data_IF_966544733801
#
_entry.id   IF_966544733801
#
_cell.length_a   1.000
_cell.length_b   1.000
_cell.length_c   1.000
_cell.angle_alpha   90.00
_cell.angle_beta   90.00
_cell.angle_gamma   90.00
#
_symmetry.space_group_name_H-M   'P 1'
#
loop_
_entity.id
_entity.type
_entity.pdbx_description
1 polymer ?
#
# COMPACT_ATOMS: atom_id res chain seq x y z
N UNK A 1 -0.87 6.99 6.74
CA UNK A 1 -1.36 7.15 5.38
C UNK A 1 -3.15 8.10 6.08
N UNK A 2 -2.88 9.30 5.57
CA UNK A 2 -4.28 10.05 5.73
C UNK A 2 -5.64 10.00 5.35
N UNK A 3 -6.95 9.59 5.09
CA UNK A 3 -7.86 8.99 4.57
C UNK A 3 -8.61 8.82 4.99
N UNK A 4 -10.51 8.90 4.66
CA UNK A 4 -11.39 8.91 4.64
C UNK A 4 -12.08 7.17 4.35
N UNK A 5 -12.16 6.34 5.41
CA UNK A 5 -12.66 5.06 5.32
C UNK A 5 -14.34 5.31 4.48
N UNK A 6 -14.76 4.94 3.23
CA UNK A 6 -15.68 5.46 2.93
C UNK A 6 -16.43 4.60 2.93
N UNK A 7 -16.20 2.85 2.17
CA UNK A 7 -17.36 2.05 2.96
C UNK A 7 -16.14 0.44 2.61
N UNK A 8 -17.29 -0.15 3.21
CA UNK A 8 -16.60 -1.68 3.08
C UNK A 8 -17.88 -2.29 1.95
N UNK A 9 -16.80 -2.97 0.93
CA UNK A 9 -17.49 -3.78 -0.30
C UNK A 9 -17.11 -5.31 0.28
N UNK A 10 -18.20 -6.14 0.92
CA UNK A 10 -18.10 -7.38 0.68
C UNK A 10 -17.57 -8.17 -0.05
N UNK A 11 -16.90 -9.10 0.55
CA UNK A 11 -16.25 -10.31 -0.62
C UNK A 11 -17.54 -10.93 -0.97
N UNK A 12 -16.77 -11.21 -2.93
CA UNK A 12 -18.03 -11.91 -3.65
C UNK A 12 -17.92 -13.51 -3.23
N UNK A 13 -18.90 -14.33 -3.18
CA UNK A 13 -19.10 -15.64 -3.58
C UNK A 13 -18.42 -15.89 -4.80
N UNK A 14 -17.37 -17.40 -4.57
CA UNK A 14 -17.10 -17.73 -6.30
C UNK A 14 -17.85 -18.78 -6.35
N UNK A 15 -17.55 -19.44 -6.85
CA UNK A 15 -18.31 -20.71 -7.61
C UNK A 15 -18.00 -21.96 -7.08
N UNK A 16 -16.94 -21.90 -6.57
CA UNK A 16 -16.29 -23.29 -5.48
C UNK A 16 -17.49 -22.98 -4.19
N UNK A 17 -18.61 -22.09 -3.39
CA UNK A 17 -18.46 -21.67 -2.33
C UNK A 17 -17.73 -20.87 -1.45
N UNK A 18 -16.49 -20.64 -1.75
CA UNK A 18 -15.59 -19.54 -1.30
C UNK A 18 -15.71 -18.29 -1.55
N UNK A 19 -15.61 -17.38 -0.16
CA UNK A 19 -15.74 -15.76 -0.05
C UNK A 19 -14.28 -14.80 -0.83
N UNK A 20 -14.11 -14.40 -1.97
CA UNK A 20 -13.14 -13.43 -1.77
C UNK A 20 -13.09 -12.74 -0.64
N UNK A 21 -12.12 -11.54 -0.22
CA UNK A 21 -11.73 -11.07 0.95
C UNK A 21 -12.75 -10.06 0.99
N UNK A 22 -12.82 -9.03 1.77
CA UNK A 22 -13.84 -7.80 1.88
C UNK A 22 -12.51 -7.20 0.91
N UNK A 23 -12.94 -6.10 0.50
CA UNK A 23 -11.99 -4.44 0.39
C UNK A 23 -12.61 -3.41 1.33
N UNK A 24 -11.93 -2.82 1.77
CA UNK A 24 -11.97 -1.34 2.24
C UNK A 24 -12.00 -0.21 1.42
N UNK A 25 -12.59 0.73 1.23
CA UNK A 25 -12.42 2.03 -0.23
C UNK A 25 -11.95 3.07 1.24
N UNK A 26 -10.76 3.56 0.69
CA UNK A 26 -10.16 4.87 1.07
C UNK A 26 -10.56 5.63 0.20
N UNK A 27 -10.76 6.92 1.03
CA UNK A 27 -10.60 7.88 0.07
C UNK A 27 -9.52 8.74 0.62
N UNK A 28 -8.81 9.25 -0.86
CA UNK A 28 -7.88 9.99 -0.45
C UNK A 28 -7.55 11.54 -0.13
N UNK A 29 -6.77 12.12 0.53
CA UNK A 29 -7.13 13.67 0.31
C UNK A 29 -6.77 13.78 -0.97
N UNK A 30 -7.10 15.11 -1.10
CA UNK A 30 -6.19 15.65 -2.97
C UNK A 30 -4.75 16.22 -2.92
N UNK A 31 -4.03 15.07 -3.19
CA UNK A 31 -2.90 16.38 -3.88
C UNK A 31 -2.30 16.04 -5.16
N UNK A 32 -1.65 17.82 -5.34
CA UNK A 32 -0.96 17.58 -6.72
C UNK A 32 -0.67 16.21 -7.62
N UNK A 33 0.09 15.43 -6.51
CA UNK A 33 1.00 14.53 -7.10
C UNK A 33 0.26 12.73 -7.15
N UNK A 34 -0.82 12.59 -6.03
CA UNK A 34 -1.54 11.86 -6.28
C UNK A 34 -2.68 12.17 -7.08
N UNK A 35 -2.70 11.02 -8.10
CA UNK A 35 -4.05 10.90 -8.91
C UNK A 35 -5.20 9.66 -8.16
N UNK A 36 -4.44 9.22 -8.02
CA UNK A 36 -5.83 7.92 -7.38
C UNK A 36 -6.81 8.75 -6.13
N UNK A 37 -7.75 8.95 -6.46
CA UNK A 37 -8.74 9.58 -5.49
C UNK A 37 -9.53 8.78 -4.44
N UNK A 38 -9.15 7.46 -4.97
CA UNK A 38 -9.48 6.41 -3.97
C UNK A 38 -8.68 4.74 -4.02
N UNK A 39 -8.78 4.49 -3.17
CA UNK A 39 -8.11 2.68 -3.00
C UNK A 39 -9.07 1.80 -2.40
N UNK A 40 -9.16 0.74 -3.50
CA UNK A 40 -9.48 -0.59 -2.53
C UNK A 40 -8.24 -1.34 -2.15
N UNK A 41 -8.32 -1.69 -0.97
CA UNK A 41 -7.54 -2.05 -0.19
C UNK A 41 -8.27 -3.58 0.51
N UNK A 42 -7.04 -4.82 0.67
CA UNK A 42 -7.88 -6.17 1.14
C UNK A 42 -7.47 -5.60 2.56
N UNK A 43 -8.50 -5.88 3.42
CA UNK A 43 -9.16 -6.30 4.79
C UNK A 43 -8.64 -7.84 4.88
N UNK A 44 -7.39 -8.46 4.79
CA UNK A 44 -7.24 -9.93 5.33
C UNK A 44 -7.37 -10.25 6.54
N UNK A 45 -7.42 -9.43 7.84
CA UNK A 45 -7.73 -9.68 9.51
C UNK A 45 -8.14 -9.32 9.62
N UNK A 46 -9.33 -8.30 9.06
CA UNK A 46 -10.40 -7.74 9.92
C UNK A 46 -10.48 -7.04 10.77
N UNK A 47 -8.75 -6.31 10.66
CA UNK A 47 -8.26 -5.03 11.33
C UNK A 47 -9.16 -3.47 11.11
N UNK A 48 -10.39 -3.37 10.27
CA UNK A 48 -10.81 -2.23 10.30
C UNK A 48 -12.55 -2.67 10.49
N UNK A 49 -12.73 -1.83 11.86
CA UNK A 49 -14.08 -1.48 12.30
C UNK A 49 -15.24 -1.11 11.08
N UNK A 50 -16.06 -2.23 10.91
CA UNK A 50 -17.00 -1.42 9.85
C UNK A 50 -17.94 -0.38 10.63
N UNK A 51 -18.11 -0.47 11.73
CA UNK A 51 -18.52 0.95 11.89
C UNK A 51 -17.75 2.53 12.05
N UNK A 52 -16.59 2.52 11.83
CA UNK A 52 -15.81 3.58 11.25
C UNK A 52 -15.91 3.95 10.04
N UNK A 53 -17.07 3.46 8.83
CA UNK A 53 -17.55 3.75 8.13
C UNK A 53 -17.75 5.49 7.66
N UNK A 54 -17.30 5.92 6.91
CA UNK A 54 -17.63 7.24 7.00
C UNK A 54 -16.73 8.69 7.86
N UNK A 55 -15.25 8.08 8.93
CA UNK A 55 -14.53 8.15 9.56
C UNK A 55 -13.43 9.01 8.85
N UNK A 56 -13.11 10.23 9.01
CA UNK A 56 -11.59 10.23 8.48
C UNK A 56 -10.35 9.80 9.88
N UNK A 57 -9.37 9.30 9.05
CA UNK A 57 -8.51 8.68 9.99
C UNK A 57 -6.82 8.49 9.15
N UNK A 58 -5.82 7.71 9.90
CA UNK A 58 -4.84 6.93 9.72
C UNK A 58 -4.97 5.67 8.64
N UNK A 59 -4.86 5.18 7.93
CA UNK A 59 -4.48 3.83 7.49
C UNK A 59 -2.92 3.66 7.40
N UNK A 60 -2.61 2.67 8.02
CA UNK A 60 -1.13 1.76 7.64
C UNK A 60 -1.61 0.51 6.63
N UNK A 61 -0.98 0.99 5.29
CA UNK A 61 -1.12 -0.20 4.15
C UNK A 61 0.42 -0.43 3.81
N UNK A 62 0.15 -1.73 3.11
CA UNK A 62 1.24 -2.37 2.53
C UNK A 62 0.90 -2.78 1.14
N UNK A 63 1.59 -2.99 0.36
CA UNK A 63 1.83 -2.53 -1.19
C UNK A 63 2.22 -3.97 -1.03
N UNK A 64 2.03 -5.21 -1.15
CA UNK A 64 2.31 -6.51 -1.51
C UNK A 64 2.45 -7.36 -2.77
N UNK A 65 3.12 -8.24 -3.16
CA UNK A 65 3.59 -8.85 -4.64
C UNK A 65 4.13 -7.67 -5.89
N UNK A 66 4.76 -6.38 -5.13
CA UNK A 66 5.45 -5.37 -6.04
C UNK A 66 6.55 -5.73 -6.96
N UNK A 67 6.21 -5.17 -8.17
CA UNK A 67 7.39 -5.02 -8.90
C UNK A 67 7.97 -3.57 -8.70
N UNK A 68 9.01 -3.36 -8.55
CA UNK A 68 9.79 -2.24 -7.66
C UNK A 68 10.83 -2.01 -8.92
N UNK A 69 11.50 -0.71 -9.10
CA UNK A 69 12.57 -0.31 -9.81
C UNK A 69 12.46 1.26 -9.22
N UNK A 70 13.76 1.66 -9.60
CA UNK A 70 14.74 3.05 -9.34
C UNK A 70 13.71 3.74 -10.62
N UNK A 71 13.17 4.93 -10.05
CA UNK A 71 12.63 5.98 -10.79
C UNK A 71 14.18 6.63 -12.20
N UNK A 72 13.37 6.51 -13.22
CA UNK A 72 14.25 6.64 -14.53
C UNK A 72 13.55 8.36 -14.47
N UNK A 73 15.03 9.48 -14.55
CA UNK A 73 14.20 11.05 -14.81
C UNK A 73 13.98 11.65 -13.71
N UNK A 74 13.29 12.78 -13.39
CA UNK A 74 12.96 13.64 -12.41
C UNK A 74 12.00 12.55 -11.29
N UNK A 75 12.83 12.91 -9.71
CA UNK A 75 12.10 12.24 -8.66
C UNK A 75 10.32 12.34 -8.53
N UNK A 76 9.30 11.60 -8.62
CA UNK A 76 8.17 11.56 -8.38
C UNK A 76 7.31 11.63 -6.88
N UNK A 77 6.60 11.89 -6.65
CA UNK A 77 6.14 11.14 -4.92
C UNK A 77 4.40 11.04 -5.81
N UNK A 78 3.72 10.43 -4.80
CA UNK A 78 2.40 9.63 -5.42
C UNK A 78 1.74 8.78 -5.55
N UNK A 79 0.47 8.95 -5.52
CA UNK A 79 -0.08 6.95 -5.75
C UNK A 79 -0.29 7.82 -7.41
N UNK A 80 -1.07 6.54 -8.08
CA UNK A 80 -1.61 6.99 -9.22
C UNK A 80 -2.21 5.65 -9.87
N UNK A 81 -3.97 5.82 -10.34
CA UNK A 81 -4.54 4.78 -10.52
C UNK A 81 -4.21 4.35 -11.81
N UNK A 82 -3.61 2.74 -11.81
CA UNK A 82 -3.14 2.56 -13.21
C UNK A 82 -4.23 1.83 -14.02
N UNK A 83 -5.21 1.16 -13.35
CA UNK A 83 -6.18 0.21 -13.87
C UNK A 83 -7.50 0.59 -14.88
N UNK A 84 -7.09 2.05 -15.47
CA UNK A 84 -7.98 2.20 -16.50
C UNK A 84 -9.39 2.54 -15.96
N UNK A 85 -9.85 2.89 -14.70
CA UNK A 85 -11.01 2.97 -13.67
C UNK A 85 -11.41 4.04 -14.23
N UNK A 86 -12.98 4.43 -14.22
CA UNK A 86 -13.55 5.67 -14.39
C UNK A 86 -12.89 6.88 -13.32
N UNK A 87 -13.05 8.31 -13.36
CA UNK A 87 -12.68 8.96 -12.39
C UNK A 87 -13.97 8.39 -11.22
N UNK A 88 -13.36 8.60 -9.92
CA UNK A 88 -13.83 8.02 -8.80
C UNK A 88 -13.84 6.88 -8.34
N UNK A 89 -13.62 6.02 -9.28
CA UNK A 89 -13.58 4.29 -8.73
C UNK A 89 -12.09 4.33 -7.95
N UNK A 90 -12.17 3.22 -6.90
CA UNK A 90 -11.34 2.96 -6.27
C UNK A 90 -10.18 2.17 -6.80
N UNK A 91 -9.15 2.35 -7.37
CA UNK A 91 -8.03 1.74 -7.64
C UNK A 91 -7.71 0.60 -6.85
N UNK A 92 -7.27 -0.83 -7.20
CA UNK A 92 -7.06 -1.94 -6.70
C UNK A 92 -5.63 -2.40 -6.97
N UNK A 93 -5.16 -2.05 -7.69
CA UNK A 93 -3.96 -1.81 -8.49
C UNK A 93 -2.94 -0.44 -8.97
N UNK A 94 -2.99 0.50 -7.60
CA UNK A 94 -2.05 1.60 -7.92
C UNK A 94 -0.88 1.82 -7.98
N UNK A 95 -0.41 2.10 -8.92
CA UNK A 95 1.43 2.49 -8.68
C UNK A 95 1.90 3.71 -7.88
N UNK A 96 2.58 3.67 -7.23
CA UNK A 96 3.01 4.17 -5.84
C UNK A 96 4.40 4.68 -6.54
N UNK A 97 4.97 5.97 -6.33
CA UNK A 97 6.42 6.65 -6.50
C UNK A 97 6.70 7.80 -4.90
N UNK A 98 8.06 7.18 -4.47
CA UNK A 98 7.92 7.92 -3.69
C UNK A 98 9.48 7.60 -3.01
N UNK A 99 10.14 8.31 -2.21
CA UNK A 99 11.22 7.99 -1.53
C UNK A 99 11.66 6.95 -0.55
N UNK A 100 12.47 6.32 -0.52
CA UNK A 100 12.49 4.80 0.49
C UNK A 100 13.20 5.64 1.62
N UNK A 101 12.48 6.14 2.86
CA UNK A 101 12.62 6.35 4.63
C UNK A 101 13.74 5.44 4.90
N UNK A 102 13.46 3.85 5.00
CA UNK A 102 13.70 3.01 5.65
C UNK A 102 14.23 1.48 4.46
N UNK A 103 15.15 0.90 5.43
CA UNK A 103 15.22 -0.31 4.24
C UNK A 103 15.18 -1.20 6.03
N UNK A 104 14.03 -1.62 6.88
CA UNK A 104 14.24 -2.86 7.93
C UNK A 104 15.46 -3.63 7.78
N UNK A 105 16.28 -4.14 8.79
CA UNK A 105 16.97 -5.14 9.12
C UNK A 105 16.11 -6.31 9.71
N UNK A 106 15.68 -7.49 8.74
CA UNK A 106 15.16 -8.39 8.93
C UNK A 106 15.36 -9.31 10.41
N UNK A 107 16.80 -9.23 10.45
CA UNK A 107 17.64 -10.28 11.46
C UNK A 107 17.19 -9.49 12.66
N UNK A 108 16.91 -8.35 12.46
CA UNK A 108 16.76 -7.60 14.25
C UNK A 108 15.84 -7.31 14.79
N UNK A 109 14.73 -7.14 13.77
CA UNK A 109 13.62 -6.79 13.91
C UNK A 109 12.39 -7.31 14.48
N UNK A 110 12.47 -8.82 13.56
CA UNK A 110 11.54 -9.84 13.63
C UNK A 110 10.97 -9.96 14.89
N UNK A 111 11.19 -10.06 16.24
CA UNK A 111 10.58 -10.50 17.07
C UNK A 111 9.63 -9.70 18.35
N UNK A 112 9.59 -8.27 16.93
CA UNK A 112 8.91 -7.39 17.88
C UNK A 112 7.75 -6.82 16.65
N UNK A 113 7.67 -7.35 15.56
CA UNK A 113 6.88 -6.36 14.55
C UNK A 113 5.59 -7.75 14.62
N UNK A 114 4.16 -6.67 14.18
CA UNK A 114 3.62 -7.68 13.97
C UNK A 114 3.59 -8.48 12.72
N UNK A 115 2.80 -9.75 12.89
CA UNK A 115 2.87 -10.49 11.65
C UNK A 115 3.09 -9.80 10.17
N UNK A 116 2.15 -8.79 9.48
CA UNK A 116 2.25 -7.69 8.62
C UNK A 116 3.16 -7.52 8.46
N UNK A 117 4.51 -6.90 9.51
CA UNK A 117 4.97 -5.95 9.23
C UNK A 117 6.59 -6.92 9.05
N UNK A 118 6.20 -8.26 9.24
CA UNK A 118 7.56 -9.06 8.79
C UNK A 118 7.61 -9.00 7.42
N UNK A 119 6.45 -8.66 6.47
CA UNK A 119 6.66 -9.05 5.31
C UNK A 119 6.87 -7.41 4.35
N UNK A 120 7.44 -6.26 5.50
CA UNK A 120 7.93 -5.27 4.66
C UNK A 120 9.20 -5.32 4.25
N UNK A 121 9.83 -5.38 3.56
CA UNK A 121 11.28 -5.00 2.56
C UNK A 121 11.43 -3.83 2.74
N UNK A 122 10.42 -2.50 2.34
CA UNK A 122 11.11 -0.81 2.59
C UNK A 122 9.78 -0.57 3.14
N UNK A 123 10.26 0.75 3.15
CA UNK A 123 9.55 1.83 3.75
C UNK A 123 9.28 3.07 2.86
N UNK A 124 8.03 3.57 2.40
CA UNK A 124 8.03 4.17 1.18
C UNK A 124 7.55 5.50 1.38
N UNK A 125 8.11 6.59 1.40
CA UNK A 125 7.19 7.88 1.72
C UNK A 125 6.48 8.26 0.00
N UNK A 126 5.22 8.26 -0.46
CA UNK A 126 4.42 8.50 -1.59
C UNK A 126 3.87 10.34 -1.09
N UNK A 127 4.43 11.19 -0.16
CA UNK A 127 3.91 12.50 -0.10
C UNK A 127 2.69 12.47 0.75
N UNK A 128 1.49 11.80 0.24
CA UNK A 128 0.48 11.45 0.95
C UNK A 128 0.70 10.65 2.56
N UNK A 129 1.91 10.31 2.68
CA UNK A 129 2.01 9.51 3.55
C UNK A 129 3.34 8.07 3.50
N UNK A 130 3.33 7.73 4.50
CA UNK A 130 4.52 5.90 4.66
C UNK A 130 3.64 5.39 3.96
N UNK A 131 4.01 4.18 3.39
CA UNK A 131 3.35 2.76 3.32
C UNK A 131 4.71 2.08 3.21
N UNK A 132 4.19 0.35 3.58
CA UNK A 132 5.21 -0.39 3.36
C UNK A 132 5.30 -1.31 1.93
N UNK A 133 6.43 -1.65 1.53
CA UNK A 133 6.32 -2.31 0.39
C UNK A 133 6.86 -4.04 0.35
N UNK A 134 6.69 -4.50 -0.37
CA UNK A 134 7.08 -5.85 -0.27
C UNK A 134 6.95 -6.20 -1.71
N UNK A 135 7.91 -7.09 -2.35
CA UNK A 135 8.28 -7.78 -3.72
C UNK A 135 7.43 -9.10 -3.85
N UNK A 136 7.38 -9.77 -5.07
CA UNK A 136 6.89 -10.96 -5.50
C UNK A 136 7.38 -12.13 -4.77
N UNK A 137 8.43 -11.93 -4.30
CA UNK A 137 9.53 -12.97 -4.73
C UNK A 137 10.19 -13.17 -3.27
N UNK A 138 11.29 -13.49 -2.88
CA UNK A 138 12.05 -13.82 -1.63
C UNK A 138 12.88 -12.69 -1.51
N UNK A 139 13.70 -12.33 -0.65
CA UNK A 139 14.79 -10.95 -0.27
C UNK A 139 15.67 -10.89 -1.20
N UNK A 140 15.95 -11.83 -2.47
CA UNK A 140 16.90 -11.78 -3.21
C UNK A 140 16.34 -11.02 -4.49
N UNK A 141 14.93 -11.26 -5.00
CA UNK A 141 14.29 -10.45 -6.23
C UNK A 141 14.20 -8.89 -5.72
N UNK A 142 13.87 -8.21 -4.49
CA UNK A 142 14.56 -6.93 -4.99
C UNK A 142 15.64 -6.49 -5.13
N UNK A 143 17.06 -6.81 -5.17
CA UNK A 143 17.93 -6.95 -5.48
C UNK A 143 18.49 -6.71 -6.93
N UNK A 144 17.51 -7.89 -7.80
CA UNK A 144 17.71 -8.15 -9.07
C UNK A 144 16.41 -7.39 -9.51
N UNK A 145 15.62 -6.30 -8.80
CA UNK A 145 14.68 -6.21 -9.70
C UNK A 145 15.12 -4.50 -9.65
N UNK A 146 15.85 -4.13 -9.20
CA UNK A 146 16.43 -2.63 -8.63
C UNK A 146 17.85 -2.91 -9.63
N UNK A 147 18.66 -3.79 -9.79
CA UNK A 147 19.70 -3.79 -10.71
C UNK A 147 21.30 -3.21 -10.39
N UNK A 148 21.06 -3.25 -8.83
CA UNK A 148 22.41 -3.28 -8.11
C UNK A 148 22.06 -3.84 -6.59
N UNK A 149 23.01 -3.79 -5.48
CA UNK A 149 22.78 -4.73 -4.78
C UNK A 149 21.94 -4.56 -3.35
N UNK A 150 21.78 -3.17 -3.62
CA UNK A 150 20.56 -2.63 -2.10
C UNK A 150 19.97 -1.34 -2.13
N UNK A 151 18.85 -1.17 -1.48
CA UNK A 151 18.21 -0.40 -1.84
C UNK A 151 18.55 0.50 -0.55
N UNK A 152 18.39 1.97 -0.27
CA UNK A 152 18.89 2.40 0.47
C UNK A 152 18.10 3.60 0.50
N UNK A 153 17.99 4.43 2.29
CA UNK A 153 17.51 5.33 2.44
C UNK A 153 17.46 6.60 1.60
N UNK A 154 16.88 6.93 1.06
CA UNK A 154 17.08 8.62 -0.02
C UNK A 154 16.66 8.25 -1.50
N UNK A 155 16.65 6.56 -1.55
CA UNK A 155 16.16 5.92 -3.13
C UNK A 155 14.95 6.49 -3.23
N UNK A 156 14.94 7.02 -5.08
CA UNK A 156 13.40 7.37 -5.80
C UNK A 156 13.27 6.15 -6.16
N UNK A 157 11.98 5.43 -6.05
CA UNK A 157 11.55 3.82 -6.48
C UNK A 157 10.20 4.34 -7.14
N UNK A 158 9.76 3.10 -8.24
CA UNK A 158 8.39 3.33 -8.43
C UNK A 158 7.94 1.70 -8.13
N UNK A 159 6.89 1.69 -7.62
CA UNK A 159 5.85 0.52 -7.41
C UNK A 159 4.84 0.41 -7.79
N UNK A 160 5.17 -0.85 -8.51
CA UNK A 160 3.48 -1.30 -9.29
C UNK A 160 3.01 -2.53 -8.98
N UNK A 161 2.51 -3.04 -10.03
CA UNK A 161 1.52 -4.34 -10.00
C UNK A 161 1.00 -4.90 -8.30
N UNK A 162 0.47 -4.07 -7.28
CA UNK A 162 1.10 -4.36 -5.86
C UNK A 162 -0.58 -4.73 -5.78
N UNK A 163 -1.08 -5.84 -4.74
CA UNK A 163 -1.97 -5.85 -3.97
C UNK A 163 -2.25 -5.11 -2.92
N UNK A 164 -3.10 -4.58 -2.05
CA UNK A 164 -2.49 -3.32 -1.27
C UNK A 164 -3.64 -3.88 0.10
N UNK A 165 -2.84 -4.03 1.22
CA UNK A 165 -3.67 -4.64 2.13
C UNK A 165 -3.29 -3.41 3.00
N UNK A 166 -4.34 -3.42 3.95
CA UNK A 166 -4.58 -2.51 5.35
C UNK A 166 -4.18 -3.40 6.61
N UNK A 167 -3.13 -2.19 7.34
CA UNK A 167 -2.77 -3.13 8.37
C UNK A 167 -3.28 -2.88 9.69
N UNK A 168 -4.28 -1.57 9.42
CA UNK A 168 -4.87 -0.77 10.45
C UNK A 168 -5.48 0.28 10.24
N UNK A 169 -6.56 1.08 10.80
CA UNK A 169 -7.08 2.35 10.62
C UNK A 169 -7.23 3.04 11.88
N UNK A 170 -7.02 4.00 11.72
CA UNK A 170 -6.63 4.96 13.70
C UNK A 170 -7.72 5.78 13.04
N UNK A 171 -8.86 5.99 13.45
CA UNK A 171 -9.96 7.02 13.20
C UNK A 171 -9.36 8.06 14.24
N UNK A 172 -9.59 9.41 13.44
CA UNK A 172 -8.95 10.69 14.08
C UNK A 172 -10.30 11.07 15.33
N UNK A 173 -9.69 11.62 16.14
CA UNK A 173 -10.68 11.92 17.46
C UNK A 173 -10.88 13.00 16.98
N UNK A 174 -12.51 13.25 16.77
CA UNK A 174 -13.85 14.52 16.76
C UNK A 174 -13.31 15.58 17.63
#
# INVERSE_FOLDING_TARGET
>A
MPCTFERLVPGQLHADGRRYLPLIVLRLAPDRETTASALGVVDRHHVVDPALEGRAGIARLVFLLSAVRVQDGPPRLGLVAEDGLAPGRASTVPAAYGRVVAVPSWEAEQAHLPYESLYTELLLDVGAGVIGVRTSVTAGSLTEAIGRPRLEAGDWIEVRRSRVDILGFDAGHT
#
